data_IF_863137597224
#
_entry.id   IF_863137597224
#
_cell.length_a   1.000
_cell.length_b   1.000
_cell.length_c   1.000
_cell.angle_alpha   90.00
_cell.angle_beta   90.00
_cell.angle_gamma   90.00
#
_symmetry.space_group_name_H-M   'P 1'
#
loop_
_entity.id
_entity.type
_entity.pdbx_description
1 polymer ?
#
# COMPACT_ATOMS: atom_id res chain seq x y z
N UNK A 1 31.87 3.65 -9.70
CA UNK A 1 31.12 3.96 -8.68
C UNK A 1 29.89 4.00 -8.21
N UNK A 2 29.09 2.76 -7.47
CA UNK A 2 27.99 3.02 -7.46
C UNK A 2 27.52 3.58 -6.16
N UNK A 3 28.38 4.28 -5.12
CA UNK A 3 27.82 4.14 -3.81
C UNK A 3 27.06 4.79 -3.53
N UNK A 4 26.19 5.32 -4.23
CA UNK A 4 24.76 5.95 -3.82
C UNK A 4 23.49 5.31 -4.19
N UNK A 5 24.14 3.79 -4.52
CA UNK A 5 23.25 2.90 -4.82
C UNK A 5 22.57 2.15 -3.58
N UNK A 6 21.21 2.46 -2.57
CA UNK A 6 21.22 2.07 -1.60
C UNK A 6 20.69 0.46 -1.75
N UNK A 7 20.90 -0.09 -0.77
CA UNK A 7 20.89 -1.80 -0.40
C UNK A 7 19.84 -2.20 0.71
N UNK A 8 18.90 -3.16 0.00
CA UNK A 8 17.83 -3.66 0.56
C UNK A 8 17.98 -5.22 0.97
N UNK A 9 17.48 -5.64 1.82
CA UNK A 9 17.58 -6.78 2.15
C UNK A 9 16.46 -7.64 2.95
N UNK A 10 16.50 -8.70 2.75
CA UNK A 10 15.06 -9.91 2.71
C UNK A 10 14.21 -9.99 1.58
N UNK A 11 13.64 -8.75 0.88
CA UNK A 11 13.15 -9.08 -0.20
C UNK A 11 12.36 -9.89 -0.04
N UNK A 12 11.52 -10.35 0.66
CA UNK A 12 10.13 -11.77 0.64
C UNK A 12 9.09 -10.99 1.92
N UNK A 13 8.41 -12.06 2.11
CA UNK A 13 6.90 -11.80 3.10
C UNK A 13 7.60 -11.52 4.29
N UNK A 14 6.48 -10.63 4.78
CA UNK A 14 6.70 -9.78 6.06
C UNK A 14 6.89 -10.86 7.33
N UNK A 15 6.55 -12.04 7.26
CA UNK A 15 5.88 -13.08 8.02
C UNK A 15 8.12 -13.66 8.49
N UNK A 16 8.71 -13.47 7.73
CA UNK A 16 9.92 -13.48 8.01
C UNK A 16 10.81 -12.51 9.32
N UNK A 17 10.16 -11.76 9.13
CA UNK A 17 10.32 -10.49 10.18
C UNK A 17 9.97 -11.03 11.65
N UNK A 18 10.42 -11.11 12.84
CA UNK A 18 11.75 -10.00 12.77
C UNK A 18 12.90 -10.61 12.35
N UNK A 19 12.93 -12.35 12.48
CA UNK A 19 14.08 -13.11 12.66
C UNK A 19 15.31 -12.73 11.62
N UNK A 20 14.97 -12.58 10.38
CA UNK A 20 15.92 -12.01 9.36
C UNK A 20 16.08 -10.64 9.15
N UNK A 21 15.48 -9.71 9.77
CA UNK A 21 16.09 -8.59 10.14
C UNK A 21 17.25 -8.53 11.01
N UNK A 22 16.78 -9.09 12.82
CA UNK A 22 18.07 -9.45 13.58
C UNK A 22 19.23 -9.84 12.78
N UNK A 23 19.00 -10.97 12.69
CA UNK A 23 20.31 -12.17 11.34
C UNK A 23 21.15 -11.39 11.08
N UNK A 24 20.39 -10.57 9.88
CA UNK A 24 21.48 -9.46 9.55
C UNK A 24 22.08 -7.82 10.01
N UNK A 25 20.86 -7.71 10.65
CA UNK A 25 21.26 -6.36 11.75
C UNK A 25 21.76 -6.44 12.72
N UNK A 26 22.23 -6.99 13.65
CA UNK A 26 23.21 -7.40 14.66
C UNK A 26 24.16 -7.82 14.13
N UNK A 27 24.48 -7.97 13.08
CA UNK A 27 26.06 -8.13 12.54
C UNK A 27 27.00 -6.59 11.76
N UNK A 28 27.51 -6.03 12.76
CA UNK A 28 28.03 -4.40 13.07
C UNK A 28 28.43 -4.29 11.00
N UNK A 29 29.51 -5.75 10.45
CA UNK A 29 30.26 -5.70 9.42
C UNK A 29 29.14 -5.50 8.44
N UNK A 30 27.64 -6.25 8.66
CA UNK A 30 26.82 -6.32 7.36
C UNK A 30 25.63 -5.09 7.51
N UNK A 31 25.19 -4.75 8.63
CA UNK A 31 24.44 -3.48 8.83
C UNK A 31 24.55 -2.27 7.96
N UNK A 32 26.14 -1.75 8.27
CA UNK A 32 26.75 -0.66 7.53
C UNK A 32 26.55 -0.51 6.01
N UNK A 33 25.86 -1.94 5.66
CA UNK A 33 25.55 -1.67 4.18
C UNK A 33 24.44 -1.61 3.58
N UNK A 34 23.17 -1.84 4.79
CA UNK A 34 22.21 -2.52 4.90
C UNK A 34 21.19 -0.98 4.71
N UNK A 35 20.62 -0.61 4.27
CA UNK A 35 19.42 0.96 4.03
C UNK A 35 18.33 0.53 4.54
N UNK A 36 17.61 0.01 4.00
CA UNK A 36 16.05 -0.86 3.95
C UNK A 36 15.73 -2.50 4.49
N UNK A 37 14.72 -2.54 4.72
CA UNK A 37 14.16 -3.68 4.45
C UNK A 37 13.40 -4.05 3.40
N UNK A 38 12.93 -5.12 2.48
CA UNK A 38 11.86 -4.94 1.60
C UNK A 38 10.57 -6.03 2.33
N UNK A 39 10.03 -6.17 2.16
CA UNK A 39 8.58 -6.84 2.20
C UNK A 39 7.60 -7.19 1.30
N UNK A 40 6.96 -8.49 0.79
CA UNK A 40 6.38 -8.63 0.48
C UNK A 40 4.48 -8.74 0.84
N UNK A 41 3.85 -9.18 0.49
CA UNK A 41 2.32 -9.35 0.93
C UNK A 41 1.35 -10.67 1.04
N UNK A 42 2.13 -11.61 0.08
CA UNK A 42 1.07 -12.74 -0.33
C UNK A 42 1.24 -13.81 1.07
N UNK A 43 1.80 -13.44 1.76
CA UNK A 43 1.43 -14.16 3.40
C UNK A 43 0.69 -13.64 4.35
N UNK A 44 -0.06 -12.13 4.48
CA UNK A 44 -0.05 -11.42 5.34
C UNK A 44 -1.28 -11.83 6.07
N UNK A 45 -2.39 -12.36 5.12
CA UNK A 45 -3.56 -13.44 6.43
C UNK A 45 -2.70 -14.53 7.23
N UNK A 46 -1.44 -14.66 7.53
CA UNK A 46 -0.98 -15.45 8.66
C UNK A 46 -0.92 -14.70 9.99
N UNK A 47 -0.66 -13.99 10.13
CA UNK A 47 -0.12 -12.52 10.57
C UNK A 47 -0.38 -11.06 10.79
N UNK A 48 -0.62 -10.80 11.81
CA UNK A 48 -1.10 -8.74 11.70
C UNK A 48 0.19 -8.35 11.32
N UNK A 49 0.22 -6.92 10.92
CA UNK A 49 1.69 -6.09 10.30
C UNK A 49 2.21 -5.60 11.72
N UNK A 50 1.19 -5.60 13.07
CA UNK A 50 1.91 -5.07 14.47
C UNK A 50 2.93 -6.15 15.05
N UNK A 51 2.29 -7.23 14.75
CA UNK A 51 3.67 -8.66 14.72
C UNK A 51 4.76 -8.98 14.17
N UNK A 52 4.71 -7.88 13.55
CA UNK A 52 5.89 -8.31 12.47
C UNK A 52 6.87 -6.60 11.74
N UNK A 53 5.92 -6.11 11.27
CA UNK A 53 6.99 -4.81 10.45
C UNK A 53 6.83 -3.38 12.05
N UNK A 54 5.86 -3.09 13.30
CA UNK A 54 6.02 -2.34 14.21
C UNK A 54 7.03 -2.62 14.64
N UNK A 55 7.65 -3.59 15.39
CA UNK A 55 8.41 -4.48 15.83
C UNK A 55 9.79 -4.44 15.50
N UNK A 56 9.79 -4.28 13.91
CA UNK A 56 11.26 -4.34 13.04
C UNK A 56 11.77 -3.08 13.43
N UNK A 57 10.25 -2.45 12.89
CA UNK A 57 11.12 -0.76 12.86
C UNK A 57 11.22 -0.05 14.63
N UNK A 58 11.03 -0.47 15.66
CA UNK A 58 11.22 -0.42 17.10
C UNK A 58 12.29 -0.57 17.54
N UNK A 59 13.22 -1.96 16.60
CA UNK A 59 14.37 -2.23 16.89
C UNK A 59 15.38 -1.77 15.91
N UNK A 60 14.82 -1.69 14.76
CA UNK A 60 16.15 -0.80 13.50
C UNK A 60 15.41 0.39 13.09
N UNK A 61 15.34 1.46 13.72
CA UNK A 61 14.83 2.52 13.19
C UNK A 61 15.03 3.19 12.12
N UNK A 62 16.31 3.13 12.33
CA UNK A 62 17.18 4.04 10.80
C UNK A 62 17.05 2.98 9.86
N UNK A 63 16.71 2.17 9.84
CA UNK A 63 16.42 1.25 8.33
C UNK A 63 14.88 1.31 8.12
N UNK A 64 14.66 1.49 6.71
CA UNK A 64 13.87 2.01 5.98
C UNK A 64 13.11 0.72 5.91
N UNK A 65 11.40 0.55 5.52
CA UNK A 65 10.81 -0.93 5.51
C UNK A 65 10.12 -0.34 4.24
N UNK A 66 10.10 -1.08 3.04
CA UNK A 66 9.82 -0.63 2.31
C UNK A 66 9.36 -1.83 1.60
N UNK A 67 7.60 -1.64 1.03
CA UNK A 67 6.99 -2.78 0.65
C UNK A 67 6.88 -2.86 -1.16
N UNK A 68 7.90 -3.89 -1.46
CA UNK A 68 8.96 -3.98 -2.53
C UNK A 68 7.83 -5.03 -3.87
N UNK A 69 6.99 -5.34 -3.25
CA UNK A 69 6.23 -6.41 -4.17
C UNK A 69 4.95 -7.01 -3.90
N UNK A 70 4.03 -6.66 -4.07
CA UNK A 70 2.32 -6.94 -4.24
C UNK A 70 1.42 -7.46 -5.70
N UNK A 71 1.03 -8.23 -5.57
CA UNK A 71 0.33 -8.42 -6.78
C UNK A 71 -1.12 -9.34 -5.89
N UNK A 72 -2.26 -9.37 -6.81
CA UNK A 72 -3.34 -10.67 -6.81
C UNK A 72 -3.10 -11.75 -7.34
N UNK A 73 -2.52 -13.02 -6.51
CA UNK A 73 -2.93 -14.07 -7.02
C UNK A 73 -4.28 -14.43 -7.47
N UNK A 74 -4.20 -14.95 -8.44
CA UNK A 74 -5.61 -15.85 -9.41
C UNK A 74 -5.68 -16.94 -8.56
N UNK A 75 -6.93 -17.47 -8.01
CA UNK A 75 -7.29 -18.73 -7.46
C UNK A 75 -7.08 -19.73 -8.88
N UNK A 76 -6.75 -20.84 -8.17
CA UNK A 76 -6.10 -21.66 -9.41
C UNK A 76 -7.87 -22.09 -10.25
N UNK A 77 -8.05 -21.83 -9.73
CA UNK A 77 -10.15 -22.45 -10.90
C UNK A 77 -10.46 -21.28 -11.81
N UNK A 78 -9.77 -19.95 -11.10
CA UNK A 78 -9.79 -18.81 -12.36
C UNK A 78 -8.55 -18.36 -13.47
N UNK A 79 -9.23 -18.98 -14.27
CA UNK A 79 -8.66 -18.97 -15.53
C UNK A 79 -8.62 -17.92 -16.32
N UNK A 80 -9.26 -17.20 -16.32
CA UNK A 80 -8.95 -15.58 -17.08
C UNK A 80 -9.02 -14.44 -15.98
N UNK A 81 -8.25 -13.05 -16.35
CA UNK A 81 -8.17 -12.18 -15.89
C UNK A 81 -9.73 -11.66 -15.16
N UNK A 82 -10.29 -11.20 -13.69
CA UNK A 82 -11.67 -11.19 -13.57
C UNK A 82 -11.52 -9.70 -14.01
N UNK A 83 -11.82 -8.88 -14.73
CA UNK A 83 -12.29 -7.40 -15.76
C UNK A 83 -13.31 -6.60 -14.09
N UNK A 84 -12.57 -5.36 -14.10
CA UNK A 84 -13.56 -4.84 -13.15
C UNK A 84 -13.59 -5.30 -11.73
N UNK A 85 -13.62 -6.33 -11.29
CA UNK A 85 -13.66 -6.71 -9.57
C UNK A 85 -12.87 -5.49 -8.63
N UNK A 86 -14.41 -4.84 -8.21
CA UNK A 86 -13.98 -3.73 -7.12
C UNK A 86 -12.75 -4.15 -6.10
N UNK A 87 -13.36 -5.79 -5.54
CA UNK A 87 -12.78 -6.21 -4.38
C UNK A 87 -11.11 -6.12 -4.53
N UNK A 88 -10.60 -6.50 -5.82
CA UNK A 88 -9.23 -6.26 -6.18
C UNK A 88 -8.73 -4.98 -5.99
N UNK A 89 -9.51 -4.17 -6.03
CA UNK A 89 -9.21 -2.66 -5.63
C UNK A 89 -8.97 -2.46 -3.94
N UNK A 90 -10.24 -2.29 -3.93
CA UNK A 90 -9.90 -2.73 -1.91
C UNK A 90 -9.10 -2.91 -1.30
N UNK A 91 -8.54 -4.22 -1.84
CA UNK A 91 -7.34 -5.14 -1.19
C UNK A 91 -6.04 -4.41 -1.43
N UNK A 92 -5.55 -3.56 -2.37
CA UNK A 92 -4.36 -2.66 -2.38
C UNK A 92 -4.89 -1.67 -2.00
N UNK A 93 -5.87 -0.63 -1.70
CA UNK A 93 -5.73 0.10 -0.69
C UNK A 93 -5.64 -0.13 0.99
N UNK A 94 -6.67 -1.07 1.16
CA UNK A 94 -6.45 -1.78 2.28
C UNK A 94 -5.01 -1.85 2.96
N UNK A 95 -4.12 -2.75 2.02
CA UNK A 95 -2.63 -2.70 2.07
C UNK A 95 -2.01 -1.60 1.75
N UNK A 96 -2.08 -1.05 1.52
CA UNK A 96 -1.58 0.38 1.41
C UNK A 96 -1.69 1.61 2.69
N UNK A 97 -2.78 1.16 2.97
CA UNK A 97 -3.46 1.99 4.57
C UNK A 97 -2.36 1.06 5.48
N UNK A 98 -2.54 0.13 5.15
CA UNK A 98 -2.29 -0.79 6.59
C UNK A 98 -0.07 -0.62 6.81
N UNK A 99 0.12 -0.51 5.54
CA UNK A 99 1.74 -0.39 5.22
C UNK A 99 1.98 1.02 5.98
N UNK A 100 1.26 2.13 5.69
CA UNK A 100 1.82 3.75 5.46
C UNK A 100 1.07 3.88 7.11
N UNK A 101 0.33 3.10 7.63
CA UNK A 101 0.11 3.38 8.98
C UNK A 101 1.27 2.63 9.84
N UNK A 102 2.10 1.41 9.80
CA UNK A 102 2.62 1.18 10.34
C UNK A 102 4.15 1.18 9.33
N UNK A 103 4.67 2.40 9.43
CA UNK A 103 6.06 2.34 9.84
C UNK A 103 6.65 2.45 7.92
N UNK A 104 5.77 1.57 6.90
CA UNK A 104 6.65 1.58 5.73
C UNK A 104 6.34 2.53 5.02
N UNK A 105 7.49 2.94 3.95
CA UNK A 105 8.06 4.46 3.49
C UNK A 105 7.26 4.35 2.07
N UNK A 106 7.16 3.04 1.70
CA UNK A 106 6.17 3.23 0.18
C UNK A 106 5.96 2.11 -0.17
N UNK A 107 5.05 1.30 -1.44
CA UNK A 107 4.63 0.51 -1.72
C UNK A 107 4.33 0.45 -3.12
N UNK A 108 5.13 -1.14 -3.85
CA UNK A 108 5.49 -1.01 -4.87
C UNK A 108 4.54 -2.60 -5.88
N UNK A 109 3.61 -2.37 -6.66
CA UNK A 109 3.00 -3.15 -7.54
C UNK A 109 3.89 -4.23 -8.33
N UNK A 110 3.72 -5.18 -8.74
CA UNK A 110 4.88 -6.09 -9.35
C UNK A 110 4.61 -6.30 -10.84
N UNK A 111 3.31 -6.53 -11.98
CA UNK A 111 3.66 -6.09 -13.35
C UNK A 111 2.90 -4.73 -13.35
N UNK A 112 3.51 -4.00 -14.04
CA UNK A 112 2.63 -2.99 -14.38
C UNK A 112 1.68 -3.26 -15.59
N UNK A 113 1.63 -4.28 -16.38
CA UNK A 113 0.39 -4.62 -17.29
C UNK A 113 0.52 -6.38 -17.78
N UNK A 114 -0.48 -6.96 -17.76
CA UNK A 114 -0.58 -8.00 -18.48
C UNK A 114 -1.38 -8.20 -19.28
N UNK A 115 -1.49 -9.34 -20.20
CA UNK A 115 -2.43 -9.46 -21.17
C UNK A 115 -3.97 -10.19 -20.68
N UNK A 116 -4.57 -10.63 -21.47
CA UNK A 116 -6.18 -11.30 -21.34
C UNK A 116 -5.51 -12.52 -20.45
N UNK A 117 -5.07 -12.98 -21.11
CA UNK A 117 -4.50 -14.45 -20.82
C UNK A 117 -3.48 -14.25 -19.48
N UNK A 118 -2.95 -13.01 -18.65
CA UNK A 118 -1.85 -13.37 -17.84
C UNK A 118 -0.50 -14.00 -18.15
N UNK A 119 -0.40 -13.38 -19.17
CA UNK A 119 0.78 -13.79 -20.23
C UNK A 119 1.48 -12.57 -20.35
N UNK A 120 3.02 -13.17 -21.16
CA UNK A 120 3.86 -14.21 -20.99
C UNK A 120 4.48 -14.59 -19.47
N UNK A 121 4.21 -15.91 -18.61
CA UNK A 121 4.59 -16.26 -17.67
C UNK A 121 4.18 -17.56 -17.71
N UNK A 122 6.11 -18.13 -18.17
CA UNK A 122 6.69 -19.56 -18.51
C UNK A 122 6.36 -20.60 -17.61
N UNK A 123 5.81 -20.76 -15.79
CA UNK A 123 5.63 -21.24 -15.18
C UNK A 123 4.41 -20.99 -15.02
N UNK A 124 3.73 -20.68 -15.75
CA UNK A 124 2.00 -20.35 -15.49
C UNK A 124 1.72 -20.02 -14.48
N UNK A 125 2.64 -19.30 -13.71
CA UNK A 125 2.25 -18.92 -11.98
C UNK A 125 1.51 -17.48 -12.17
N UNK A 126 0.30 -17.28 -12.48
CA UNK A 126 -0.59 -15.94 -13.28
C UNK A 126 -1.55 -15.40 -11.79
N UNK A 127 -1.02 -14.37 -12.07
CA UNK A 127 -1.56 -13.06 -11.15
C UNK A 127 -2.48 -11.95 -12.19
N UNK A 128 -2.86 -11.16 -11.10
CA UNK A 128 -3.34 -10.28 -12.02
C UNK A 128 -2.84 -8.36 -12.13
N UNK A 129 -2.90 -7.75 -12.39
CA UNK A 129 -2.30 -6.53 -13.08
C UNK A 129 -3.58 -5.36 -12.55
N UNK A 130 -3.23 -4.14 -12.56
CA UNK A 130 -3.71 -2.53 -12.50
C UNK A 130 -4.22 -2.68 -13.87
N UNK A 131 -2.90 -2.97 -15.27
CA UNK A 131 -3.74 -2.32 -16.27
C UNK A 131 -3.50 -3.99 -17.17
N UNK A 132 -4.46 -4.26 -17.85
CA UNK A 132 -4.46 -5.53 -18.73
C UNK A 132 -4.36 -4.87 -20.32
N UNK A 133 -3.55 -5.76 -21.38
CA UNK A 133 -3.39 -5.07 -22.62
C UNK A 133 -4.37 -6.04 -23.36
N UNK A 134 -5.52 -5.57 -24.77
CA UNK A 134 -5.54 -6.65 -25.38
C UNK A 134 -4.81 -6.25 -26.38
N UNK A 135 -4.11 -6.93 -27.00
CA UNK A 135 -2.70 -6.75 -28.11
C UNK A 135 -3.76 -6.91 -29.43
N UNK A 136 -4.92 -7.77 -29.84
CA UNK A 136 -5.62 -8.34 -30.53
C UNK A 136 -6.57 -6.80 -31.33
N UNK A 137 -7.03 -5.83 -29.97
CA UNK A 137 -8.27 -5.01 -30.34
C UNK A 137 -7.09 -3.66 -30.37
N UNK A 138 -5.33 -3.75 -29.56
CA UNK A 138 -4.39 -2.56 -29.88
C UNK A 138 -5.06 -1.51 -28.59
N UNK A 139 -6.09 -2.11 -27.42
CA UNK A 139 -6.94 -1.08 -26.72
C UNK A 139 -5.73 -1.61 -25.15
N UNK A 140 -6.20 -1.07 -23.94
CA UNK A 140 -6.28 -1.66 -22.46
C UNK A 140 -6.68 -0.64 -21.70
N UNK A 141 -7.21 -1.70 -20.57
CA UNK A 141 -8.21 -1.75 -19.77
C UNK A 141 -7.61 -1.65 -17.76
N UNK A 142 -7.93 -0.07 -17.35
CA UNK A 142 -7.57 0.19 -16.83
C UNK A 142 -8.44 -0.24 -15.69
N UNK A 143 -8.00 -1.39 -14.22
CA UNK A 143 -8.79 -1.98 -13.33
C UNK A 143 -9.23 -1.22 -12.33
N UNK A 144 -10.16 -1.45 -11.59
CA UNK A 144 -10.28 -0.81 -10.31
C UNK A 144 -8.54 -0.66 -9.33
N UNK A 145 -7.96 -2.02 -9.23
CA UNK A 145 -6.48 -1.64 -8.68
C UNK A 145 -5.81 -0.48 -8.93
N UNK A 146 -5.89 0.18 -9.98
CA UNK A 146 -5.23 1.01 -11.27
C UNK A 146 -5.37 2.70 -10.18
N UNK A 147 -7.18 2.82 -10.32
CA UNK A 147 -7.40 3.72 -9.49
C UNK A 147 -7.35 3.99 -8.26
N UNK A 148 -7.55 2.60 -7.28
CA UNK A 148 -6.91 2.25 -5.65
C UNK A 148 -5.31 2.91 -5.60
N UNK A 149 -4.53 2.64 -6.43
CA UNK A 149 -3.00 2.88 -6.51
C UNK A 149 -3.21 4.52 -6.13
N UNK A 150 -3.70 4.88 -7.42
CA UNK A 150 -3.78 6.07 -8.44
C UNK A 150 -4.29 6.95 -6.83
N UNK A 151 -5.26 6.83 -5.67
CA UNK A 151 -5.64 7.37 -4.87
C UNK A 151 -4.11 7.67 -3.85
N UNK A 152 -3.52 7.45 -3.88
CA UNK A 152 -2.05 7.59 -3.53
C UNK A 152 -0.78 8.03 -4.09
N UNK A 153 -0.62 7.01 -5.18
CA UNK A 153 0.79 7.79 -5.89
C UNK A 153 0.41 8.97 -6.53
N UNK A 154 -0.26 9.30 -7.22
CA UNK A 154 -1.08 10.89 -7.66
C UNK A 154 -1.02 11.87 -6.68
N UNK A 155 -1.41 11.31 -5.09
CA UNK A 155 -1.63 12.30 -3.98
C UNK A 155 -0.80 12.66 -2.97
N UNK A 156 -0.01 11.49 -2.98
CA UNK A 156 1.56 11.72 -2.13
C UNK A 156 2.51 11.86 -2.51
N UNK A 157 2.91 13.12 -2.80
CA UNK A 157 4.38 12.86 -3.36
C UNK A 157 5.60 12.16 -3.06
N UNK A 158 6.44 12.22 -3.00
CA UNK A 158 7.82 11.80 -2.23
C UNK A 158 8.35 12.94 -1.50
N UNK A 159 8.58 12.38 -0.66
CA UNK A 159 8.73 13.62 0.83
C UNK A 159 7.54 14.16 1.70
N UNK A 160 6.37 13.06 1.01
CA UNK A 160 5.39 13.50 2.07
C UNK A 160 5.28 12.76 3.76
N UNK A 161 5.25 13.14 4.51
CA UNK A 161 5.18 12.39 5.93
C UNK A 161 3.64 12.33 6.40
N UNK A 162 4.08 10.78 6.35
CA UNK A 162 2.38 10.64 7.50
C UNK A 162 2.46 11.55 8.53
N UNK A 163 1.17 11.86 9.34
CA UNK A 163 0.80 12.05 10.75
C UNK A 163 -0.37 11.87 11.05
N UNK A 164 -0.29 12.14 12.19
CA UNK A 164 -1.53 11.40 13.32
C UNK A 164 -2.76 12.26 13.06
N UNK A 165 -3.28 10.40 13.00
CA UNK A 165 -4.82 11.20 12.62
C UNK A 165 -6.10 10.13 13.52
N UNK A 166 -7.10 10.75 14.57
CA UNK A 166 -6.75 10.54 15.76
C UNK A 166 -8.80 10.57 15.33
N UNK A 167 -9.05 9.16 15.11
CA UNK A 167 -10.68 9.25 15.37
C UNK A 167 -11.43 9.54 16.63
N UNK A 168 -12.52 10.00 16.70
CA UNK A 168 -13.26 10.03 17.68
C UNK A 168 -13.67 8.79 18.43
N UNK A 169 -14.05 8.73 19.33
CA UNK A 169 -15.08 7.23 19.87
C UNK A 169 -15.81 6.95 19.29
N UNK A 170 -16.86 7.80 18.16
CA UNK A 170 -17.90 7.39 17.39
C UNK A 170 -17.62 7.05 16.97
N UNK A 171 -16.44 7.72 15.88
CA UNK A 171 -15.90 7.46 14.40
C UNK A 171 -15.05 5.64 14.82
N UNK A 172 -14.43 5.15 15.95
CA UNK A 172 -13.76 3.99 15.82
C UNK A 172 -15.20 2.80 15.76
N UNK A 173 -16.29 3.11 15.85
CA UNK A 173 -17.29 1.96 15.44
C UNK A 173 -17.62 2.54 14.05
N UNK A 174 -17.12 2.97 13.30
CA UNK A 174 -17.09 2.99 11.95
C UNK A 174 -15.99 2.48 11.46
N UNK A 175 -16.45 1.68 10.32
CA UNK A 175 -15.11 0.47 9.59
C UNK A 175 -14.61 1.24 8.85
N UNK A 176 -14.02 2.94 8.35
CA UNK A 176 -13.31 3.47 7.90
C UNK A 176 -11.06 3.40 7.94
N UNK A 177 -11.19 2.62 6.77
CA UNK A 177 -9.59 2.74 7.07
C UNK A 177 -8.73 4.05 6.39
N UNK A 178 -8.11 4.85 7.02
CA UNK A 178 -7.43 5.89 6.55
C UNK A 178 -6.38 6.36 7.03
N UNK A 179 -5.61 7.04 5.69
CA UNK A 179 -4.40 7.57 6.69
C UNK A 179 -4.12 9.29 6.00
N UNK A 180 -3.09 10.21 7.38
CA UNK A 180 -3.16 11.76 6.95
C UNK A 180 -1.75 11.68 6.72
N UNK A 181 -1.24 12.70 5.60
CA UNK A 181 0.28 13.08 5.40
C UNK A 181 0.01 14.40 5.22
N UNK A 182 1.45 14.69 5.82
CA UNK A 182 1.86 16.31 4.66
C UNK A 182 3.11 16.29 4.00
N UNK A 183 2.49 17.18 3.05
CA UNK A 183 3.27 17.01 1.59
C UNK A 183 4.28 18.24 2.17
N UNK A 184 5.40 18.11 1.53
CA UNK A 184 6.76 19.17 1.35
C UNK A 184 6.33 20.99 1.22
N UNK A 185 5.23 20.61 0.34
CA UNK A 185 4.73 22.13 0.66
C UNK A 185 3.56 22.66 1.58
N UNK A 186 3.64 21.95 2.44
CA UNK A 186 2.58 22.23 3.56
C UNK A 186 1.07 22.11 3.53
N UNK A 187 0.73 20.78 2.22
CA UNK A 187 -0.44 20.93 1.93
C UNK A 187 -0.62 19.56 2.62
N UNK A 188 -2.19 19.40 3.16
CA UNK A 188 -2.48 17.69 3.76
C UNK A 188 -2.95 16.82 3.12
N UNK A 189 -2.91 16.15 3.06
CA UNK A 189 -3.62 14.80 2.13
C UNK A 189 -4.45 13.63 3.49
N UNK A 190 -5.69 13.30 3.01
CA UNK A 190 -6.03 11.81 3.57
C UNK A 190 -6.89 11.76 2.53
N UNK A 191 -6.46 10.14 2.40
CA UNK A 191 -7.01 9.06 2.30
C UNK A 191 -7.75 8.30 3.02
N UNK A 192 -9.20 8.23 2.35
CA UNK A 192 -10.50 7.42 3.45
C UNK A 192 -10.43 6.21 2.56
N UNK A 193 -10.94 4.90 2.61
CA UNK A 193 -11.20 4.09 2.41
C UNK A 193 -12.61 3.14 2.95
N UNK A 194 -13.64 2.87 2.37
CA UNK A 194 -14.81 2.44 2.90
C UNK A 194 -15.11 1.60 1.98
N UNK A 195 -14.89 -0.32 2.81
CA UNK A 195 -15.03 -1.34 2.13
C UNK A 195 -15.86 -1.95 2.82
N UNK A 196 -16.96 -1.47 3.48
CA UNK A 196 -18.23 -1.63 3.83
C UNK A 196 -19.28 -1.27 2.95
N UNK A 197 -21.01 -1.66 2.62
CA UNK A 197 -21.63 -1.99 2.28
C UNK A 197 -22.75 -0.54 2.26
N UNK A 198 -22.20 0.17 3.27
CA UNK A 198 -22.91 1.27 3.71
C UNK A 198 -22.20 2.64 3.60
N UNK A 199 -22.90 3.70 3.49
CA UNK A 199 -22.73 5.24 3.41
C UNK A 199 -22.32 5.53 4.65
N UNK A 200 -21.14 6.22 5.30
CA UNK A 200 -20.61 6.56 6.18
C UNK A 200 -20.17 7.74 6.27
N UNK A 201 -21.15 8.69 7.28
CA UNK A 201 -20.65 10.41 7.25
C UNK A 201 -20.07 10.03 8.49
N UNK A 202 -19.27 10.87 8.02
CA UNK A 202 -17.70 11.92 9.06
C UNK A 202 -17.28 13.27 8.84
N UNK A 203 -16.23 13.42 9.47
CA UNK A 203 -16.04 14.78 9.22
C UNK A 203 -14.26 15.11 9.33
N UNK A 204 -13.11 15.72 8.64
CA UNK A 204 -11.89 15.82 8.97
C UNK A 204 -11.71 16.98 9.78
N UNK A 205 -10.93 17.31 10.80
CA UNK A 205 -10.69 18.43 11.41
C UNK A 205 -9.70 18.35 11.23
N UNK A 206 -9.14 19.58 10.84
CA UNK A 206 -7.86 20.01 10.85
C UNK A 206 -8.03 22.02 11.32
N UNK A 207 -7.01 22.79 11.33
CA UNK A 207 -6.51 23.92 11.82
C UNK A 207 -7.56 24.94 10.42
N UNK A 208 -8.01 24.64 9.63
CA UNK A 208 -8.40 25.16 8.59
C UNK A 208 -10.04 25.39 8.86
N UNK A 209 -10.40 24.11 9.79
CA UNK A 209 -11.64 24.07 10.24
C UNK A 209 -12.33 22.48 9.64
N UNK A 210 -13.58 22.34 9.40
CA UNK A 210 -14.17 20.96 9.35
C UNK A 210 -14.65 20.85 7.83
N UNK A 211 -14.06 19.70 7.61
CA UNK A 211 -14.57 19.53 6.10
C UNK A 211 -15.44 18.39 6.65
N UNK A 212 -17.05 17.95 5.94
CA UNK A 212 -17.96 17.56 6.29
C UNK A 212 -18.05 16.40 5.01
N UNK A 213 -18.25 15.54 5.02
CA UNK A 213 -18.05 14.32 4.48
C UNK A 213 -18.89 13.40 4.59
N UNK A 214 -18.71 12.26 3.60
CA UNK A 214 -19.88 10.69 3.43
C UNK A 214 -19.16 10.57 2.19
N UNK A 215 -18.50 8.74 3.02
CA UNK A 215 -17.51 8.15 2.13
C UNK A 215 -18.80 6.96 1.85
N UNK A 216 -19.09 7.20 0.74
CA UNK A 216 -20.33 5.90 -0.23
C UNK A 216 -19.85 4.58 0.32
N UNK A 217 -20.57 3.65 0.43
CA UNK A 217 -20.88 2.23 0.46
C UNK A 217 -19.63 1.67 -0.54
N UNK A 218 -18.83 0.74 -0.24
CA UNK A 218 -17.61 0.68 -1.68
C UNK A 218 -16.52 1.44 -2.14
N UNK A 219 -16.17 2.44 -1.20
CA UNK A 219 -15.42 3.47 -2.10
C UNK A 219 -14.36 3.83 -1.18
N UNK A 220 -13.24 4.82 -2.43
CA UNK A 220 -11.91 5.34 -2.06
C UNK A 220 -12.08 6.67 -2.18
N UNK A 221 -11.91 7.76 -1.20
CA UNK A 221 -11.72 9.47 -1.26
C UNK A 221 -10.69 9.91 -1.28
N UNK A 222 -9.68 10.64 -1.64
CA UNK A 222 -8.76 11.60 -1.14
C UNK A 222 -9.19 12.58 -1.11
N UNK A 223 -8.43 13.44 -0.44
CA UNK A 223 -8.96 14.63 0.35
C UNK A 223 -7.46 15.77 0.35
N UNK A 224 -7.38 16.62 -0.18
CA UNK A 224 -5.98 17.32 -0.05
C UNK A 224 -6.54 18.93 -0.05
N UNK A 225 -6.13 19.49 1.05
CA UNK A 225 -6.33 21.04 1.57
C UNK A 225 -5.06 21.73 1.72
N UNK A 226 -5.08 23.04 1.35
CA UNK A 226 -3.94 24.19 2.33
C UNK A 226 -4.50 24.14 3.38
N UNK A 227 -2.81 24.44 4.63
CA UNK A 227 -3.13 24.96 5.69
C UNK A 227 -2.74 26.48 5.86
N UNK A 228 -2.67 26.61 4.80
CA UNK A 228 -2.27 28.55 4.56
C UNK A 228 -2.45 28.44 3.02
#
# INVERSE_FOLDING_TARGET
SHQHVQLIILDDNRLHLLHWAKVVLEDEEAARYVHGIGIHWYLDFIGPIQDTVVPTHELFPDCFILATEACIRAHFWERDVIMGRWERGNQYSHSILANLNHFVVGWTDWNLALDLERDPNWVKNYVDSPVIVDTSEGIFYKQPMFYHLRHFSKFIPEGSQRVGLVASKESKKMDLEYAAFLHPNGAVVVAVLNRSPQNVTFGLADMVGLIAAVAPASSIQTYLWQRQ
#
